data_IF_952772279602
#
_entry.id   IF_952772279602
#
_cell.length_a   1.000
_cell.length_b   1.000
_cell.length_c   1.000
_cell.angle_alpha   90.00
_cell.angle_beta   90.00
_cell.angle_gamma   90.00
#
_symmetry.space_group_name_H-M   'P 1'
#
loop_
_entity.id
_entity.type
_entity.pdbx_description
1 polymer ?
#
# COMPACT_ATOMS: atom_id res chain seq x y z
N UNK A 1 -52.25 41.78 17.07
CA UNK A 1 -51.13 40.83 17.60
C UNK A 1 -50.84 39.96 17.03
N UNK A 2 -49.76 39.97 16.14
CA UNK A 2 -49.11 38.76 15.22
C UNK A 2 -48.06 38.22 15.75
N UNK A 3 -48.11 36.88 16.00
CA UNK A 3 -46.72 36.69 16.70
C UNK A 3 -45.99 35.87 15.59
N UNK A 4 -44.95 36.53 14.66
CA UNK A 4 -43.92 35.96 13.95
C UNK A 4 -43.01 34.64 14.37
N UNK A 5 -43.20 33.75 14.35
CA UNK A 5 -42.25 33.12 14.26
C UNK A 5 -40.97 32.70 13.60
N UNK A 6 -40.16 32.99 14.23
CA UNK A 6 -38.92 33.03 13.09
C UNK A 6 -38.53 31.51 12.95
N UNK A 7 -38.19 30.81 12.12
CA UNK A 7 -37.75 29.44 12.09
C UNK A 7 -36.15 29.91 11.74
N UNK A 8 -35.00 29.22 12.16
CA UNK A 8 -33.74 29.46 12.12
C UNK A 8 -33.49 27.94 11.54
N UNK A 9 -32.96 27.90 10.33
CA UNK A 9 -32.25 26.64 9.74
C UNK A 9 -31.44 26.93 10.20
N UNK A 10 -30.54 25.67 10.90
CA UNK A 10 -29.20 25.29 11.21
C UNK A 10 -28.80 24.59 9.84
N UNK A 11 -28.23 25.10 9.45
CA UNK A 11 -27.26 24.49 8.12
C UNK A 11 -25.81 23.65 8.90
N UNK A 12 -26.18 22.33 8.48
CA UNK A 12 -25.50 21.34 9.72
C UNK A 12 -24.21 21.14 8.25
N UNK A 13 -23.22 21.05 9.10
CA UNK A 13 -21.74 21.41 7.84
C UNK A 13 -21.67 19.93 7.80
N UNK A 14 -21.47 19.71 6.27
CA UNK A 14 -21.53 17.78 5.75
C UNK A 14 -19.71 18.17 5.23
N UNK A 15 -18.56 18.01 5.92
CA UNK A 15 -17.58 18.19 5.75
C UNK A 15 -16.54 17.21 6.70
N UNK A 16 -16.12 16.41 6.12
CA UNK A 16 -14.91 15.80 6.44
C UNK A 16 -14.76 14.40 6.07
N UNK A 17 -15.51 14.02 5.03
CA UNK A 17 -15.56 12.01 4.42
C UNK A 17 -14.67 12.54 3.18
N UNK A 18 -14.05 13.27 2.72
CA UNK A 18 -13.49 13.44 1.09
C UNK A 18 -11.83 13.37 1.61
N UNK A 19 -11.36 13.53 2.53
CA UNK A 19 -9.70 13.48 2.45
C UNK A 19 -9.04 12.38 2.44
N UNK A 20 -9.81 11.59 3.37
CA UNK A 20 -9.19 10.16 3.31
C UNK A 20 -9.38 9.21 2.34
N UNK A 21 -10.00 9.26 1.51
CA UNK A 21 -10.12 8.71 0.20
C UNK A 21 -9.12 9.08 -0.82
N UNK A 22 -9.26 10.56 -0.92
CA UNK A 22 -7.39 11.08 -1.53
C UNK A 22 -6.30 10.63 -1.79
N UNK A 23 -6.18 10.75 0.00
CA UNK A 23 -4.43 10.26 0.29
C UNK A 23 -4.36 8.50 -0.30
N UNK A 24 -5.41 8.03 0.12
CA UNK A 24 -5.46 6.44 -0.20
C UNK A 24 -5.02 6.57 -1.61
N UNK A 25 -5.41 7.19 -2.81
CA UNK A 25 -5.11 7.07 -4.08
C UNK A 25 -4.21 7.78 -4.62
N UNK A 26 -3.09 8.40 -3.81
CA UNK A 26 -1.98 9.27 -4.11
C UNK A 26 -0.38 8.79 -3.68
N UNK A 27 -0.79 7.69 -2.83
CA UNK A 27 0.64 7.17 -2.29
C UNK A 27 1.53 6.83 -3.30
N UNK A 28 2.55 7.31 -3.33
CA UNK A 28 3.86 6.92 -4.53
C UNK A 28 3.65 5.48 -4.90
N UNK A 29 4.51 4.82 -5.88
CA UNK A 29 4.48 4.11 -6.59
C UNK A 29 6.05 3.29 -5.00
N UNK A 30 6.13 1.79 -4.77
CA UNK A 30 6.84 1.55 -3.73
C UNK A 30 8.42 2.00 -4.06
N UNK A 31 8.98 2.01 -5.23
CA UNK A 31 10.12 2.24 -5.74
C UNK A 31 10.40 3.71 -5.79
N UNK A 32 9.50 4.64 -5.65
CA UNK A 32 9.30 6.36 -5.57
C UNK A 32 9.48 6.81 -4.06
N UNK A 33 8.45 5.82 -3.08
CA UNK A 33 7.89 6.08 -1.81
C UNK A 33 9.14 5.37 -0.68
N UNK A 34 9.41 4.51 -0.89
CA UNK A 34 10.59 3.67 -0.07
C UNK A 34 11.92 3.07 -1.13
N UNK A 35 12.87 4.29 -1.85
CA UNK A 35 13.99 3.56 -2.67
C UNK A 35 15.05 2.62 -1.50
N UNK A 36 14.87 2.51 -0.49
CA UNK A 36 15.69 1.91 0.33
C UNK A 36 15.66 0.47 0.11
N UNK A 37 14.14 0.09 -0.03
CA UNK A 37 13.49 -1.35 0.15
C UNK A 37 12.98 -1.39 -1.64
N UNK A 38 12.81 -0.79 -2.07
CA UNK A 38 12.48 -1.27 -3.92
C UNK A 38 13.63 -0.74 -4.69
N UNK A 39 13.71 -1.48 -5.48
CA UNK A 39 14.87 -1.24 -6.52
C UNK A 39 14.05 -1.39 -8.14
N UNK A 40 14.01 -0.14 -8.75
CA UNK A 40 14.37 -0.61 -10.44
C UNK A 40 15.19 -1.02 -11.07
N UNK A 41 15.10 -2.76 -11.39
CA UNK A 41 15.95 -2.91 -12.09
C UNK A 41 16.29 -3.62 -13.19
N UNK A 42 14.76 -3.07 -13.86
CA UNK A 42 14.31 -3.31 -14.89
C UNK A 42 13.20 -2.37 -15.47
N UNK A 43 13.74 -1.61 -16.50
CA UNK A 43 12.19 -1.01 -17.30
C UNK A 43 11.99 -0.79 -18.83
N UNK A 44 11.03 -1.57 -19.34
CA UNK A 44 10.72 -0.81 -21.04
C UNK A 44 9.15 -0.47 -21.18
N UNK A 45 8.53 -0.24 -22.35
CA UNK A 45 6.99 0.04 -22.24
C UNK A 45 6.35 -0.77 -22.34
N UNK A 46 6.54 -2.49 -21.76
CA UNK A 46 5.59 -3.23 -21.37
C UNK A 46 5.66 -3.87 -19.85
N UNK A 47 7.06 -4.08 -19.17
CA UNK A 47 7.16 -4.18 -18.12
C UNK A 47 8.10 -3.44 -17.20
N UNK A 48 7.75 -3.08 -15.70
CA UNK A 48 8.58 -3.31 -14.90
C UNK A 48 9.43 -4.31 -14.04
N UNK A 49 10.46 -4.47 -13.59
CA UNK A 49 10.94 -5.39 -12.30
C UNK A 49 11.71 -4.20 -11.32
N UNK A 50 11.18 -4.87 -10.00
CA UNK A 50 11.31 -4.42 -9.11
C UNK A 50 12.25 -5.35 -7.90
N UNK A 51 13.15 -4.74 -8.03
CA UNK A 51 13.80 -5.78 -6.57
C UNK A 51 13.61 -5.55 -4.92
N UNK A 52 12.87 -6.24 -4.12
CA UNK A 52 12.42 -5.72 -3.56
C UNK A 52 13.29 -6.42 -1.95
N UNK A 53 13.96 -5.69 -0.98
CA UNK A 53 14.44 -6.48 0.36
C UNK A 53 13.95 -5.72 0.99
N UNK A 54 13.19 -6.23 1.85
CA UNK A 54 12.79 -5.80 3.33
C UNK A 54 12.89 -6.40 4.38
N UNK A 55 14.44 -5.91 5.08
CA UNK A 55 15.20 -6.39 5.98
C UNK A 55 14.01 -7.28 7.27
N UNK A 56 14.59 -8.22 8.16
CA UNK A 56 14.09 -8.35 9.14
C UNK A 56 13.87 -7.09 10.56
N UNK A 57 12.23 -6.96 10.46
CA UNK A 57 11.90 -6.21 11.14
C UNK A 57 11.35 -4.89 10.63
N UNK A 58 11.94 -4.69 9.83
CA UNK A 58 11.82 -3.15 8.82
C UNK A 58 9.93 -3.43 8.24
N UNK A 59 9.36 -2.03 8.89
CA UNK A 59 8.01 -1.47 8.05
C UNK A 59 8.44 -0.30 7.13
N UNK A 60 7.84 -1.03 5.94
CA UNK A 60 8.08 -0.03 4.52
C UNK A 60 7.23 1.02 4.89
N UNK A 61 7.85 2.53 4.10
CA UNK A 61 6.83 3.25 3.97
C UNK A 61 5.88 3.01 3.13
N UNK A 62 4.23 3.84 3.42
CA UNK A 62 3.27 4.14 2.84
C UNK A 62 3.64 4.60 1.24
N UNK A 63 2.71 3.42 -0.12
CA UNK A 63 2.82 3.07 -0.54
C UNK A 63 1.61 2.76 -1.80
N UNK A 64 1.17 2.46 -3.04
CA UNK A 64 0.58 2.07 -3.58
C UNK A 64 0.96 1.12 -5.01
N UNK A 65 0.73 0.08 -4.91
CA UNK A 65 0.85 -0.82 -6.46
C UNK A 65 -0.44 -0.29 -7.28
N UNK A 66 -0.16 0.42 -8.46
CA UNK A 66 -0.83 1.28 -9.18
C UNK A 66 -1.38 0.52 -10.59
N UNK A 67 0.05 -0.70 -10.49
CA UNK A 67 -0.50 -1.43 -11.29
C UNK A 67 -0.65 -2.88 -11.03
N UNK A 68 -1.01 -4.23 -11.41
CA UNK A 68 -0.89 -5.44 -11.39
C UNK A 68 0.42 -6.04 -11.49
N UNK A 69 0.78 -7.04 -10.83
CA UNK A 69 2.21 -7.41 -10.38
C UNK A 69 1.81 -8.68 -10.25
N UNK A 70 3.20 -9.42 -10.99
CA UNK A 70 3.52 -10.99 -10.55
C UNK A 70 4.61 -10.67 -9.23
N UNK A 71 4.48 -10.99 -7.69
CA UNK A 71 5.51 -11.51 -6.90
C UNK A 71 6.20 -12.81 -6.78
N UNK A 72 7.47 -12.62 -6.96
CA UNK A 72 8.43 -13.96 -6.97
C UNK A 72 8.94 -13.92 -5.47
N UNK A 73 9.07 -14.67 -4.79
CA UNK A 73 9.57 -14.90 -3.37
C UNK A 73 11.03 -15.58 -3.55
N UNK A 74 12.30 -14.78 -3.10
CA UNK A 74 13.61 -15.56 -3.37
C UNK A 74 14.09 -15.73 -1.74
N UNK A 75 13.35 -15.15 -0.72
CA UNK A 75 13.46 -16.27 0.37
C UNK A 75 12.07 -15.87 1.07
N UNK A 76 11.91 -17.11 1.98
CA UNK A 76 10.99 -17.24 2.80
C UNK A 76 10.47 -15.59 3.64
N UNK A 77 8.75 -15.21 3.38
CA UNK A 77 8.57 -14.15 3.69
C UNK A 77 7.71 -14.56 4.81
N UNK A 78 7.28 -13.80 5.38
CA UNK A 78 5.92 -13.25 6.78
C UNK A 78 5.59 -11.74 6.98
N UNK A 79 4.84 -11.46 6.28
CA UNK A 79 4.91 -9.79 6.11
C UNK A 79 2.89 -9.77 6.55
N UNK A 80 3.11 -8.43 7.40
CA UNK A 80 1.65 -7.88 8.17
C UNK A 80 1.46 -6.52 7.17
N UNK A 81 0.24 -6.59 6.95
CA UNK A 81 0.39 -4.93 5.95
C UNK A 81 -0.93 -4.32 6.90
N UNK A 82 -0.48 -2.73 6.55
CA UNK A 82 -1.05 -1.92 7.30
C UNK A 82 -1.94 -0.96 6.16
N UNK A 83 -3.01 -0.26 6.84
CA UNK A 83 -3.65 0.60 6.05
C UNK A 83 -2.90 1.95 6.13
N UNK A 84 -3.67 3.07 5.31
CA UNK A 84 -2.40 4.01 5.66
C UNK A 84 -3.25 5.28 7.07
N UNK A 85 -3.87 5.08 7.56
CA UNK A 85 -4.29 4.96 9.21
C UNK A 85 -3.53 4.06 10.00
N UNK A 86 -2.31 3.33 9.87
CA UNK A 86 -1.47 2.99 10.52
C UNK A 86 -1.86 1.65 11.61
N UNK A 87 -3.18 1.23 10.79
CA UNK A 87 -3.86 -0.20 11.51
C UNK A 87 -3.52 -1.26 10.44
N UNK A 88 -3.16 -2.41 11.11
CA UNK A 88 -3.08 -3.76 10.11
C UNK A 88 -4.65 -4.31 9.59
N UNK A 89 -4.42 -4.82 8.56
CA UNK A 89 -5.55 -4.41 7.32
C UNK A 89 -5.70 -6.05 7.32
N UNK A 90 -4.96 -7.19 7.70
CA UNK A 90 -5.44 -8.62 7.46
C UNK A 90 -4.47 -9.22 8.44
N UNK A 91 -4.96 -10.91 8.35
CA UNK A 91 -3.86 -11.66 9.11
C UNK A 91 -2.73 -11.52 8.11
N UNK A 92 -1.31 -12.18 9.20
CA UNK A 92 -0.11 -11.72 8.14
C UNK A 92 -0.16 -13.25 6.91
N UNK A 93 0.29 -12.80 5.94
CA UNK A 93 0.86 -13.35 4.44
C UNK A 93 1.97 -13.92 4.82
N UNK A 94 2.27 -15.00 4.52
CA UNK A 94 3.36 -16.38 4.36
C UNK A 94 3.83 -16.70 2.53
N UNK A 95 4.94 -16.25 2.36
CA UNK A 95 5.40 -16.53 1.17
C UNK A 95 6.22 -17.48 1.06
N UNK A 96 6.71 -18.34 0.26
CA UNK A 96 7.84 -19.42 0.20
C UNK A 96 8.74 -19.13 -0.54
N UNK A 97 9.47 -19.35 -0.64
CA UNK A 97 11.32 -19.14 -1.16
C UNK A 97 10.57 -19.78 -2.52
N UNK A 98 11.01 -19.48 -3.53
CA UNK A 98 11.05 -20.20 -5.17
C UNK A 98 9.43 -20.35 -5.46
N UNK A 99 8.34 -19.32 -4.83
CA UNK A 99 7.03 -19.05 -5.26
C UNK A 99 6.79 -18.46 -5.56
N UNK A 100 5.76 -17.98 -6.58
CA UNK A 100 4.54 -16.60 -7.18
C UNK A 100 3.57 -16.64 -6.98
N UNK A 101 2.97 -15.38 -7.50
CA UNK A 101 1.83 -14.89 -7.07
C UNK A 101 1.39 -13.80 -7.89
N UNK A 102 -0.08 -13.71 -8.21
CA UNK A 102 -0.04 -12.52 -8.63
C UNK A 102 -0.75 -11.74 -7.54
N UNK A 103 -0.49 -10.21 -7.60
CA UNK A 103 -0.83 -9.57 -6.34
C UNK A 103 -1.70 -7.80 -7.77
N UNK A 104 -2.65 -7.69 -7.06
CA UNK A 104 -3.70 -6.91 -8.07
C UNK A 104 -3.81 -5.32 -7.98
N UNK A 105 -4.24 -4.61 -8.09
CA UNK A 105 -3.57 -2.89 -7.75
C UNK A 105 -4.01 -3.16 -6.49
N UNK A 106 -3.32 -2.62 -5.55
CA UNK A 106 -3.32 -2.12 -3.95
C UNK A 106 -3.25 -0.90 -3.95
N UNK A 107 -4.66 0.18 -3.04
CA UNK A 107 -4.06 1.18 -2.57
C UNK A 107 -3.11 1.70 -1.22
N UNK A 108 -3.24 2.84 -0.83
CA UNK A 108 -2.23 3.03 -0.15
C UNK A 108 -1.97 2.54 0.96
N UNK A 109 -0.88 1.84 1.35
CA UNK A 109 -0.56 0.52 2.24
C UNK A 109 0.96 0.52 2.61
N UNK A 110 1.30 0.14 3.97
CA UNK A 110 2.55 -0.30 4.27
C UNK A 110 2.60 -1.90 4.54
N UNK A 111 3.87 -2.52 4.71
CA UNK A 111 4.13 -3.55 5.26
C UNK A 111 5.24 -3.80 6.17
N UNK A 112 4.76 -4.73 7.27
CA UNK A 112 6.28 -5.18 7.85
C UNK A 112 6.72 -6.34 7.76
N UNK A 113 8.33 -6.78 7.63
CA UNK A 113 8.52 -7.78 7.38
C UNK A 113 8.68 -8.33 9.38
N UNK A 114 8.09 -9.14 9.87
CA UNK A 114 7.43 -9.53 10.79
C UNK A 114 8.34 -11.30 11.32
N UNK A 115 9.11 -11.70 9.59
CA UNK A 115 9.34 -13.41 9.71
C UNK A 115 10.72 -12.90 10.29
N UNK A 116 11.20 -14.15 10.51
CA UNK A 116 12.51 -14.50 11.14
C UNK A 116 14.05 -13.96 10.29
N UNK A 117 13.67 -13.77 8.89
CA UNK A 117 14.82 -13.47 7.80
C UNK A 117 14.51 -12.85 7.00
N UNK A 118 15.71 -11.74 6.51
CA UNK A 118 15.09 -10.75 5.77
C UNK A 118 14.50 -11.33 4.72
N UNK A 119 12.83 -10.65 3.89
CA UNK A 119 12.35 -10.84 2.79
C UNK A 119 12.74 -10.10 1.50
N UNK A 120 13.14 -11.02 0.62
CA UNK A 120 13.87 -10.84 -0.82
C UNK A 120 12.57 -11.37 -1.68
N UNK A 121 12.15 -10.12 -2.47
CA UNK A 121 11.20 -10.42 -3.48
C UNK A 121 11.16 -9.64 -4.84
N UNK A 122 10.96 -10.04 -5.55
CA UNK A 122 11.11 -9.66 -7.29
C UNK A 122 9.57 -9.95 -7.64
N UNK A 123 9.43 -8.31 -7.97
CA UNK A 123 7.95 -7.77 -8.48
C UNK A 123 8.07 -7.48 -10.13
N UNK A 124 7.00 -8.06 -10.45
CA UNK A 124 7.33 -7.94 -12.25
C UNK A 124 5.61 -7.14 -12.70
N UNK A 125 6.11 -5.95 -12.70
CA UNK A 125 4.59 -5.11 -13.15
C UNK A 125 4.56 -5.19 -14.38
N UNK A 126 3.02 -5.37 -14.99
CA UNK A 126 2.55 -5.01 -16.17
C UNK A 126 2.26 -3.51 -16.58
N UNK A 127 3.07 -2.86 -17.29
CA UNK A 127 2.79 -1.03 -17.48
C UNK A 127 1.45 -0.98 -18.38
#
# INVERSE_FOLDING_TARGET
MICRTTLALGAMALVSLASSAAMAQNAPPPYEGDPDVYKVIFEDQNFRVIDSVRKKGVHDKLHSHRVPSIVYHLTDCTSLLYGPDGKPTASPTNGKAGTAFAVPIIPAHSAENIGPEDCHQIFVERK
#
